data_IF_244190809309
#
_entry.id   IF_244190809309
#
_cell.length_a   1.000
_cell.length_b   1.000
_cell.length_c   1.000
_cell.angle_alpha   90.00
_cell.angle_beta   90.00
_cell.angle_gamma   90.00
#
_symmetry.space_group_name_H-M   'P 1'
#
loop_
_entity.id
_entity.type
_entity.pdbx_description
1 polymer ?
#
# COMPACT_ATOMS: atom_id res chain seq x y z
N UNK A 1 38.09 10.99 -19.85
CA UNK A 1 38.05 12.36 -18.92
C UNK A 1 36.33 12.61 -19.19
N UNK A 2 35.79 12.51 -20.34
CA UNK A 2 34.18 12.62 -20.27
C UNK A 2 33.50 11.97 -19.98
N UNK A 3 33.37 10.96 -19.73
CA UNK A 3 32.56 9.75 -18.94
C UNK A 3 32.20 9.87 -17.07
N UNK A 4 33.53 10.73 -16.88
CA UNK A 4 33.85 11.08 -15.20
C UNK A 4 32.47 12.35 -15.33
N UNK A 5 33.08 12.99 -16.53
CA UNK A 5 32.29 14.90 -16.21
C UNK A 5 30.63 14.34 -16.44
N UNK A 6 30.27 13.74 -16.91
CA UNK A 6 28.68 13.12 -17.37
C UNK A 6 28.48 12.58 -16.14
N UNK A 7 28.93 11.42 -15.56
CA UNK A 7 28.93 10.42 -14.33
C UNK A 7 28.70 11.48 -13.24
N UNK A 8 29.30 12.12 -13.15
CA UNK A 8 29.18 13.43 -12.15
C UNK A 8 28.03 14.59 -12.24
N UNK A 9 27.93 15.02 -13.76
CA UNK A 9 26.62 15.51 -13.71
C UNK A 9 25.08 14.82 -13.47
N UNK A 10 25.20 13.91 -13.73
CA UNK A 10 24.07 13.11 -13.65
C UNK A 10 23.78 12.63 -12.39
N UNK A 11 24.94 12.13 -11.65
CA UNK A 11 24.39 12.19 -9.81
C UNK A 11 24.12 13.72 -9.85
N UNK A 12 24.76 14.57 -9.98
CA UNK A 12 24.21 15.83 -9.33
C UNK A 12 22.67 16.37 -9.62
N UNK A 13 22.25 16.08 -10.78
CA UNK A 13 20.60 16.14 -10.81
C UNK A 13 20.04 14.66 -10.02
N UNK A 14 20.32 13.85 -9.86
CA UNK A 14 19.62 12.58 -9.45
C UNK A 14 19.83 12.38 -8.12
N UNK A 15 20.74 12.98 -7.43
CA UNK A 15 20.57 13.84 -5.70
C UNK A 15 19.65 14.69 -5.73
N UNK A 16 20.08 16.07 -6.34
CA UNK A 16 19.05 17.26 -6.44
C UNK A 16 17.95 16.63 -6.21
N UNK A 17 17.29 15.85 -7.75
CA UNK A 17 15.96 15.48 -7.30
C UNK A 17 15.64 14.62 -6.13
N UNK A 18 16.00 13.67 -5.56
CA UNK A 18 15.49 13.07 -4.13
C UNK A 18 15.88 13.86 -3.45
N UNK A 19 16.21 15.16 -3.21
CA UNK A 19 16.71 16.10 -1.98
C UNK A 19 15.07 16.70 -1.84
N UNK A 20 14.75 17.00 -3.43
CA UNK A 20 13.21 17.84 -3.50
C UNK A 20 12.39 17.27 -3.33
N UNK A 21 12.17 15.93 -3.76
CA UNK A 21 11.24 14.87 -3.55
C UNK A 21 11.58 14.81 -1.83
N UNK A 22 12.38 14.41 -1.71
CA UNK A 22 12.54 13.83 -0.04
C UNK A 22 12.08 15.16 0.91
N UNK A 23 12.34 16.12 0.52
CA UNK A 23 11.80 17.91 1.21
C UNK A 23 10.32 17.55 1.33
N UNK A 24 9.65 17.46 0.10
CA UNK A 24 8.20 17.67 -0.35
C UNK A 24 7.34 16.69 0.64
N UNK A 25 7.78 14.96 0.52
CA UNK A 25 7.60 14.12 1.27
C UNK A 25 7.64 14.71 2.99
N UNK A 26 8.52 15.21 3.53
CA UNK A 26 9.30 15.49 4.34
C UNK A 26 8.25 16.12 5.15
N UNK A 27 8.13 17.68 4.49
CA UNK A 27 7.15 18.55 5.29
C UNK A 27 5.67 18.24 4.61
N UNK A 28 5.18 17.33 3.67
CA UNK A 28 4.48 17.10 3.65
C UNK A 28 3.77 16.14 5.32
N UNK A 29 4.53 15.32 5.44
CA UNK A 29 4.06 14.37 6.91
C UNK A 29 4.43 15.37 7.69
N UNK A 30 5.03 16.08 7.97
CA UNK A 30 4.96 17.08 9.11
C UNK A 30 3.89 18.29 9.28
N UNK A 31 3.57 18.76 8.43
CA UNK A 31 2.40 19.25 8.24
C UNK A 31 1.24 18.77 8.62
N UNK A 32 0.75 17.39 8.03
CA UNK A 32 -0.32 16.57 8.53
C UNK A 32 -0.32 16.19 10.12
N UNK A 33 1.27 15.72 10.31
CA UNK A 33 1.31 15.12 12.12
C UNK A 33 1.24 16.40 12.93
N UNK A 34 1.42 17.43 12.76
CA UNK A 34 1.59 18.78 13.42
C UNK A 34 0.33 19.76 13.48
N UNK A 35 0.11 20.25 12.54
CA UNK A 35 -1.04 20.89 11.83
C UNK A 35 -2.30 20.37 11.56
N UNK A 36 -2.80 19.02 12.01
CA UNK A 36 -3.86 18.64 11.03
C UNK A 36 -5.23 19.37 11.44
N UNK A 37 -5.32 20.14 11.91
CA UNK A 37 -6.90 21.68 12.05
C UNK A 37 -6.24 22.32 10.44
N UNK A 38 -5.38 22.56 9.92
CA UNK A 38 -5.05 22.98 8.36
C UNK A 38 -5.72 22.01 7.57
N UNK A 39 -5.48 20.49 7.34
CA UNK A 39 -6.00 19.65 7.08
C UNK A 39 -7.29 19.34 6.73
N UNK A 40 -7.94 19.83 7.65
CA UNK A 40 -9.25 19.56 7.61
C UNK A 40 -10.25 20.99 7.51
N UNK A 41 -9.30 21.56 7.37
CA UNK A 41 -10.15 23.51 6.42
C UNK A 41 -9.80 23.32 5.08
N UNK A 42 -9.08 22.64 4.28
CA UNK A 42 -8.45 22.37 3.22
C UNK A 42 -9.54 21.35 2.35
N UNK A 43 -9.66 20.12 3.10
CA UNK A 43 -9.76 18.76 2.51
C UNK A 43 -11.30 18.65 2.57
N UNK A 44 -12.39 19.77 3.44
CA UNK A 44 -13.76 18.81 3.56
C UNK A 44 -14.66 18.64 2.30
N UNK A 45 -14.71 18.93 1.31
CA UNK A 45 -15.16 18.39 0.00
C UNK A 45 -14.54 16.68 -0.19
N UNK A 46 -13.57 16.24 0.17
CA UNK A 46 -13.18 14.33 -0.19
C UNK A 46 -13.62 14.15 1.41
N UNK A 47 -13.33 14.45 1.91
CA UNK A 47 -13.52 13.93 3.72
C UNK A 47 -14.89 13.48 3.76
N UNK A 48 -16.43 14.67 3.23
CA UNK A 48 -17.26 14.59 3.69
C UNK A 48 -18.18 13.59 2.53
N UNK A 49 -17.33 13.32 1.43
CA UNK A 49 -18.18 12.61 0.57
C UNK A 49 -17.68 10.70 0.54
N UNK A 50 -16.25 10.98 1.66
CA UNK A 50 -16.29 9.01 2.27
C UNK A 50 -16.76 9.19 3.41
N UNK A 51 -16.71 10.04 4.22
CA UNK A 51 -16.89 9.98 6.01
C UNK A 51 -18.30 9.40 6.52
N UNK A 52 -18.72 8.36 5.98
CA UNK A 52 -20.11 7.95 7.10
C UNK A 52 -19.36 8.26 8.54
N UNK A 53 -20.17 8.33 9.74
CA UNK A 53 -20.09 8.65 10.85
C UNK A 53 -18.82 7.38 11.47
N UNK A 54 -18.26 6.66 10.83
CA UNK A 54 -17.31 4.98 10.73
C UNK A 54 -16.50 4.89 10.47
N UNK A 55 -15.55 5.95 9.94
CA UNK A 55 -14.37 6.43 9.13
C UNK A 55 -13.51 7.57 10.00
N UNK A 56 -12.82 6.79 10.95
CA UNK A 56 -11.75 7.30 11.41
C UNK A 56 -10.44 7.80 10.76
N UNK A 57 -11.28 8.24 9.48
CA UNK A 57 -9.59 9.00 8.62
C UNK A 57 -9.14 9.88 9.00
N UNK A 58 -9.15 10.57 10.72
CA UNK A 58 -8.00 11.19 10.95
C UNK A 58 -6.75 10.38 11.70
N UNK A 59 -6.87 9.01 12.55
CA UNK A 59 -5.99 8.20 12.90
C UNK A 59 -5.59 7.72 11.78
N UNK A 60 -5.82 7.35 10.58
CA UNK A 60 -5.19 6.58 9.33
C UNK A 60 -3.56 7.72 8.37
N UNK A 61 -4.37 8.98 8.65
CA UNK A 61 -3.38 10.34 7.93
C UNK A 61 -2.01 10.09 9.05
N UNK A 62 -3.11 9.95 10.61
CA UNK A 62 -1.60 10.31 11.50
C UNK A 62 -0.82 9.34 11.17
N UNK A 63 -0.89 8.07 10.77
CA UNK A 63 -0.11 6.89 10.54
C UNK A 63 1.19 6.94 9.52
N UNK A 64 -0.03 7.50 8.24
CA UNK A 64 0.60 7.42 6.98
C UNK A 64 1.52 8.50 6.87
N UNK A 65 1.23 10.06 7.58
CA UNK A 65 2.62 10.62 8.21
C UNK A 65 3.16 10.28 8.48
N UNK A 66 3.33 10.08 9.67
CA UNK A 66 4.76 9.25 10.46
C UNK A 66 5.20 8.33 9.52
N UNK A 67 4.76 7.49 8.88
CA UNK A 67 5.70 6.98 7.45
C UNK A 67 6.28 7.57 6.67
N UNK A 68 5.60 9.04 5.78
CA UNK A 68 6.22 10.19 5.09
C UNK A 68 7.52 10.75 5.74
N UNK A 69 7.02 11.03 6.88
CA UNK A 69 8.54 11.67 7.32
C UNK A 69 9.57 10.59 7.44
N UNK A 70 9.52 9.17 7.98
CA UNK A 70 10.60 8.15 7.91
C UNK A 70 11.42 8.54 6.93
N UNK A 71 9.92 8.17 5.63
CA UNK A 71 10.89 8.31 4.50
C UNK A 71 11.42 9.45 3.79
N UNK A 72 10.97 10.29 4.03
CA UNK A 72 11.07 11.83 3.91
C UNK A 72 12.23 12.22 4.23
N UNK A 73 12.86 11.99 5.21
CA UNK A 73 13.83 12.11 6.34
C UNK A 73 15.52 11.50 5.38
N UNK A 74 15.15 10.33 5.41
CA UNK A 74 16.33 9.37 4.64
C UNK A 74 15.82 9.76 3.12
N UNK A 75 15.19 10.08 2.64
CA UNK A 75 15.74 10.72 1.39
C UNK A 75 16.28 11.88 1.42
N UNK A 76 16.27 12.93 2.52
CA UNK A 76 16.83 14.03 2.51
C UNK A 76 18.29 13.51 2.87
N UNK A 77 18.56 12.97 4.04
CA UNK A 77 19.51 12.54 4.41
C UNK A 77 20.94 11.87 2.81
N UNK A 78 19.86 11.04 2.24
CA UNK A 78 20.72 10.71 0.96
C UNK A 78 21.04 11.47 0.28
N UNK A 79 20.10 12.12 -0.48
CA UNK A 79 20.33 13.70 -1.13
C UNK A 79 21.45 14.31 -0.62
N UNK A 80 21.15 15.01 1.03
CA UNK A 80 22.27 16.02 1.28
C UNK A 80 23.43 15.57 1.02
N UNK A 81 23.78 13.74 1.13
CA UNK A 81 25.20 13.53 1.48
C UNK A 81 25.84 13.43 0.14
N UNK A 82 24.94 13.24 -0.96
CA UNK A 82 25.26 13.35 -2.43
C UNK A 82 25.43 14.23 -2.68
N UNK A 83 24.80 16.03 -2.40
CA UNK A 83 25.08 17.05 -2.96
C UNK A 83 25.97 17.69 -2.13
N UNK A 84 26.63 17.75 -0.93
CA UNK A 84 27.42 17.88 -0.16
C UNK A 84 28.70 17.13 -0.31
N UNK A 85 28.25 15.77 -0.51
CA UNK A 85 29.86 15.58 -0.88
C UNK A 85 30.26 15.86 -2.52
N UNK A 86 29.62 15.80 -2.91
CA UNK A 86 29.89 16.93 -4.63
C UNK A 86 30.54 18.27 -4.56
N UNK A 87 29.58 19.14 -3.54
CA UNK A 87 30.35 19.97 -3.49
C UNK A 87 31.22 20.54 -2.58
N UNK A 88 31.63 19.55 -1.46
CA UNK A 88 33.13 20.05 -0.41
C UNK A 88 33.85 19.42 -1.32
N UNK A 89 34.09 18.43 -2.28
CA UNK A 89 35.16 17.89 -2.27
C UNK A 89 35.52 16.93 -1.64
N UNK A 90 34.73 16.55 -0.45
CA UNK A 90 35.40 15.80 0.82
C UNK A 90 34.54 14.33 -0.04
N UNK A 91 36.33 13.87 -0.30
CA UNK A 91 36.30 12.06 -0.52
C UNK A 91 35.65 11.31 0.30
N UNK A 92 36.04 11.44 1.55
CA UNK A 92 34.76 10.56 2.62
C UNK A 92 33.99 10.72 2.74
N UNK A 93 33.10 11.56 2.35
CA UNK A 93 31.37 11.53 2.12
C UNK A 93 30.69 11.11 0.80
N UNK A 94 31.86 10.98 -0.36
CA UNK A 94 31.49 10.73 -1.18
C UNK A 94 31.45 9.42 -1.42
N UNK A 95 32.76 8.76 -0.66
CA UNK A 95 33.04 7.26 -0.36
C UNK A 95 31.93 6.82 0.42
N UNK A 96 31.45 7.10 1.43
CA UNK A 96 30.49 6.64 2.68
C UNK A 96 29.33 6.77 1.78
N UNK A 97 28.88 7.88 0.83
CA UNK A 97 27.91 7.63 -0.16
C UNK A 97 27.61 6.70 -1.03
N UNK A 98 29.02 6.48 -1.76
CA UNK A 98 28.94 5.27 -2.58
C UNK A 98 28.76 3.80 -1.66
N UNK A 99 29.40 3.83 -1.27
CA UNK A 99 29.46 2.37 -0.02
C UNK A 99 27.93 1.95 0.13
N UNK A 100 27.19 3.29 1.02
CA UNK A 100 25.74 2.83 1.36
C UNK A 100 24.83 2.59 -0.03
N UNK A 101 24.77 3.42 -1.11
CA UNK A 101 24.18 3.15 -2.36
C UNK A 101 24.96 1.52 -2.77
N UNK A 102 26.04 1.20 -2.75
CA UNK A 102 26.50 -0.05 -2.87
C UNK A 102 25.86 -1.24 -2.14
N UNK A 103 25.96 -0.89 -1.17
CA UNK A 103 24.71 -1.55 0.31
C UNK A 103 23.11 -1.62 -0.21
N UNK A 104 22.76 -1.07 -0.69
CA UNK A 104 21.42 -0.85 -1.04
C UNK A 104 21.30 -1.95 -2.37
N UNK A 105 21.98 -1.44 -3.37
CA UNK A 105 22.02 -2.29 -4.63
C UNK A 105 22.56 -3.95 -4.49
N UNK A 106 23.16 -4.33 -3.31
CA UNK A 106 23.57 -5.83 -3.04
C UNK A 106 22.07 -6.23 -2.40
N UNK A 107 21.65 -5.38 -1.83
CA UNK A 107 20.35 -5.57 -1.09
C UNK A 107 19.31 -6.16 -2.26
N UNK A 108 19.72 -5.24 -3.15
CA UNK A 108 18.54 -5.48 -4.45
C UNK A 108 18.50 -6.72 -5.03
N UNK A 109 19.71 -6.63 -5.32
CA UNK A 109 20.05 -7.61 -5.63
C UNK A 109 19.83 -9.52 -5.23
N UNK A 110 20.28 -9.11 -4.22
CA UNK A 110 20.12 -10.12 -3.42
C UNK A 110 18.54 -11.06 -3.48
N UNK A 111 17.19 -9.85 -3.40
CA UNK A 111 16.19 -9.77 -3.77
C UNK A 111 15.62 -10.29 -4.88
N UNK A 112 16.17 -9.95 -5.63
CA UNK A 112 16.16 -10.27 -7.67
C UNK A 112 16.86 -11.14 -7.44
N UNK A 113 17.64 -11.90 -7.52
CA UNK A 113 18.12 -13.47 -7.15
C UNK A 113 16.97 -14.39 -6.77
N UNK A 114 16.86 -13.77 -5.05
CA UNK A 114 15.76 -14.74 -4.55
C UNK A 114 14.73 -14.69 -5.24
N UNK A 115 14.19 -13.95 -6.30
CA UNK A 115 13.07 -14.20 -6.79
C UNK A 115 13.01 -15.15 -8.32
N UNK A 116 14.29 -15.25 -8.57
CA UNK A 116 14.52 -16.06 -9.67
C UNK A 116 14.85 -17.88 -9.04
N UNK A 117 15.70 -17.78 -8.12
CA UNK A 117 16.52 -19.47 -7.34
C UNK A 117 15.39 -19.87 -6.78
N UNK A 118 14.68 -19.09 -5.44
CA UNK A 118 13.98 -19.05 -5.01
C UNK A 118 12.21 -19.04 -4.35
N UNK A 119 12.08 -18.94 -5.41
CA UNK A 119 10.62 -18.60 -5.86
C UNK A 119 9.26 -18.86 -5.24
N UNK A 120 9.48 -20.28 -4.99
CA UNK A 120 8.77 -20.69 -3.69
C UNK A 120 8.46 -20.42 -2.69
N UNK A 121 9.43 -20.22 -2.12
CA UNK A 121 9.82 -19.95 -0.66
C UNK A 121 9.73 -17.94 -0.46
N UNK A 122 10.07 -17.57 -1.40
CA UNK A 122 9.65 -15.91 -1.37
C UNK A 122 8.27 -16.02 -1.49
N UNK A 123 7.58 -16.60 -2.55
CA UNK A 123 6.24 -16.30 -2.83
C UNK A 123 5.24 -16.62 -1.21
N UNK A 124 5.70 -18.25 -0.89
CA UNK A 124 5.00 -18.45 0.63
C UNK A 124 4.93 -17.43 1.45
N UNK A 125 6.38 -17.14 1.46
CA UNK A 125 6.53 -15.79 2.94
C UNK A 125 5.97 -14.88 2.32
N UNK A 126 5.61 -13.93 1.27
CA UNK A 126 5.00 -13.08 0.61
C UNK A 126 3.24 -13.12 0.92
N UNK A 127 3.35 -14.04 0.63
CA UNK A 127 1.75 -14.76 0.56
C UNK A 127 0.93 -14.96 2.16
N UNK A 128 1.99 -15.19 2.95
CA UNK A 128 1.74 -15.55 4.33
C UNK A 128 1.74 -14.35 5.19
N UNK A 129 2.54 -13.79 4.72
CA UNK A 129 2.56 -11.91 5.40
C UNK A 129 1.21 -11.29 4.97
N UNK A 130 0.84 -11.78 3.60
CA UNK A 130 -0.28 -10.53 3.08
C UNK A 130 -1.41 -11.78 4.18
N UNK A 131 -1.50 -12.75 4.44
CA UNK A 131 -2.61 -13.63 4.82
C UNK A 131 -2.59 -13.08 6.42
N UNK A 132 -1.48 -12.84 6.91
CA UNK A 132 -1.58 -12.60 8.46
C UNK A 132 -1.85 -11.06 8.21
N UNK A 133 -1.35 -10.28 7.49
CA UNK A 133 -2.49 -9.21 7.67
C UNK A 133 -4.19 -8.94 7.80
N UNK A 134 -4.44 -10.25 6.68
CA UNK A 134 -6.36 -10.16 6.92
C UNK A 134 -6.34 -10.60 8.03
N UNK A 135 -6.24 -11.50 8.88
CA UNK A 135 -6.61 -12.13 9.97
C UNK A 135 -5.90 -11.23 11.26
N UNK A 136 -5.22 -10.49 11.41
CA UNK A 136 -4.63 -10.14 12.27
C UNK A 136 -5.17 -8.70 12.73
N UNK A 137 -6.07 -7.90 11.43
CA UNK A 137 -6.00 -6.46 11.14
C UNK A 137 -7.01 -6.27 10.60
N UNK A 138 -7.68 -7.24 9.41
CA UNK A 138 -8.68 -7.08 8.54
C UNK A 138 -10.22 -6.91 9.38
N UNK A 139 -10.60 -5.53 9.41
CA UNK A 139 -12.13 -5.04 9.88
C UNK A 139 -13.03 -4.88 9.01
N UNK A 140 -13.08 -5.28 7.91
CA UNK A 140 -13.90 -4.67 6.84
C UNK A 140 -13.70 -3.91 5.84
N UNK A 141 -15.16 -3.97 5.06
CA UNK A 141 -15.27 -2.43 4.74
C UNK A 141 -15.74 -0.97 5.06
N UNK A 142 -16.07 -1.26 6.26
CA UNK A 142 -16.21 -0.23 7.35
C UNK A 142 -14.96 -0.12 8.35
N UNK A 143 -13.89 -0.75 8.20
CA UNK A 143 -13.10 -0.51 9.11
C UNK A 143 -11.87 0.77 8.97
N UNK A 144 -11.92 1.46 9.55
CA UNK A 144 -11.06 2.61 9.20
C UNK A 144 -9.67 2.51 10.03
N UNK A 145 -9.19 1.53 10.32
CA UNK A 145 -7.62 0.71 10.03
C UNK A 145 -6.76 1.30 8.76
N UNK A 146 -5.84 1.78 8.73
CA UNK A 146 -4.45 1.61 7.38
C UNK A 146 -4.78 0.53 6.92
N UNK A 147 -5.31 -0.94 7.28
CA UNK A 147 -4.63 -2.33 6.80
C UNK A 147 -6.45 -2.67 6.27
N UNK A 148 -7.08 -2.35 6.44
CA UNK A 148 -8.71 -2.03 5.87
C UNK A 148 -9.20 -1.86 4.40
N UNK A 149 -8.26 -0.67 4.74
CA UNK A 149 -8.64 0.32 3.70
C UNK A 149 -7.66 -0.24 2.68
N UNK A 150 -6.52 -0.20 2.53
CA UNK A 150 -5.30 -0.89 2.16
C UNK A 150 -6.11 -1.57 0.94
N UNK A 151 -6.44 -3.09 1.84
CA UNK A 151 -7.43 -3.97 1.45
C UNK A 151 -8.75 -4.01 0.37
N UNK A 152 -9.55 -2.62 0.69
CA UNK A 152 -10.67 -2.28 -0.07
C UNK A 152 -10.11 -1.71 -1.14
N UNK A 153 -9.22 -0.98 -1.08
CA UNK A 153 -8.51 0.01 -1.92
C UNK A 153 -8.02 -1.10 -2.94
N UNK A 154 -6.83 -1.71 -2.88
CA UNK A 154 -6.31 -2.95 -3.50
C UNK A 154 -7.60 -3.59 -4.49
N UNK A 155 -8.39 -4.46 -3.52
CA UNK A 155 -9.64 -5.08 -4.37
C UNK A 155 -10.42 -4.41 -5.18
N UNK A 156 -10.15 -2.84 -5.32
CA UNK A 156 -11.27 -2.63 -6.20
C UNK A 156 -10.42 -2.06 -7.17
N UNK A 157 -9.22 -1.36 -7.05
CA UNK A 157 -8.86 -0.94 -8.09
C UNK A 157 -7.56 -1.79 -8.89
N UNK A 158 -7.56 -3.33 -8.44
CA UNK A 158 -7.10 -4.43 -9.10
C UNK A 158 -7.77 -4.98 -9.58
N UNK A 159 -9.54 -4.80 -9.12
CA UNK A 159 -10.51 -5.97 -9.67
C UNK A 159 -10.40 -7.16 -9.30
N UNK A 160 -9.33 -7.75 -7.50
CA UNK A 160 -9.02 -8.74 -6.78
C UNK A 160 -9.63 -9.05 -5.62
N UNK A 161 -9.88 -10.37 -4.88
CA UNK A 161 -10.46 -10.60 -4.18
C UNK A 161 -9.58 -11.25 -3.63
N UNK A 162 -9.09 -11.42 -1.85
CA UNK A 162 -8.63 -12.44 -1.59
C UNK A 162 -7.12 -12.12 -1.69
N UNK A 163 -6.27 -13.05 -0.73
CA UNK A 163 -5.02 -13.14 -1.44
C UNK A 163 -4.95 -13.79 -2.31
N UNK A 164 -5.44 -15.46 -1.90
CA UNK A 164 -5.34 -16.65 -2.84
C UNK A 164 -6.98 -16.78 -3.21
N UNK A 165 -7.47 -16.73 -2.16
CA UNK A 165 -9.17 -17.03 -2.56
C UNK A 165 -10.46 -15.96 -1.83
N UNK A 166 -11.63 -15.95 -2.47
CA UNK A 166 -12.59 -14.95 -1.42
C UNK A 166 -12.81 -15.57 0.12
N UNK A 167 -12.74 -16.91 0.34
CA UNK A 167 -12.32 -17.52 0.87
C UNK A 167 -11.63 -17.09 2.12
N UNK A 168 -10.38 -16.41 1.97
CA UNK A 168 -9.37 -15.72 3.07
C UNK A 168 -10.02 -15.23 4.11
N UNK A 169 -11.20 -14.32 3.70
CA UNK A 169 -11.63 -14.01 4.96
C UNK A 169 -12.47 -14.36 6.18
N UNK A 170 -13.00 -15.78 5.27
CA UNK A 170 -13.54 -16.43 6.37
C UNK A 170 -12.94 -16.96 7.93
N UNK A 171 -11.25 -16.51 7.44
CA UNK A 171 -10.21 -17.17 8.92
C UNK A 171 -10.06 -16.03 9.36
N UNK A 172 -10.72 -14.50 9.13
CA UNK A 172 -10.49 -12.94 9.45
C UNK A 172 -11.33 -12.98 10.79
N UNK A 173 -10.52 -13.23 12.22
CA UNK A 173 -11.47 -13.30 13.72
C UNK A 173 -11.97 -11.91 13.54
N UNK A 174 -10.99 -10.39 12.87
CA UNK A 174 -11.80 -9.39 13.36
C UNK A 174 -12.42 -8.27 12.38
N UNK A 175 -13.08 -9.25 11.48
CA UNK A 175 -14.30 -9.32 10.33
C UNK A 175 -15.09 -9.67 10.87
N UNK A 176 -16.00 -8.70 11.00
CA UNK A 176 -17.59 -9.01 11.77
C UNK A 176 -18.78 -9.56 10.48
N UNK A 177 -18.03 -9.59 9.33
CA UNK A 177 -18.75 -10.22 8.11
C UNK A 177 -20.43 -9.84 8.23
N UNK A 178 -20.15 -8.36 8.56
CA UNK A 178 -21.03 -7.28 8.24
C UNK A 178 -20.65 -5.70 7.24
N UNK A 179 -21.98 -5.59 6.40
CA UNK A 179 -21.41 -4.38 6.03
C UNK A 179 -22.72 -3.53 5.95
N UNK A 180 -22.76 -2.15 6.37
CA UNK A 180 -23.86 -1.30 6.83
C UNK A 180 -24.15 -0.04 5.37
N UNK A 181 -25.04 0.16 5.44
CA UNK A 181 -24.88 1.02 4.12
C UNK A 181 -25.87 2.38 4.53
N UNK A 182 -26.20 2.84 3.72
CA UNK A 182 -26.97 4.06 4.64
C UNK A 182 -28.41 3.97 4.77
N UNK A 183 -28.78 2.74 4.10
CA UNK A 183 -30.56 1.83 4.21
C UNK A 183 -31.05 1.10 4.97
N UNK A 184 -29.70 0.02 5.10
CA UNK A 184 -29.34 -0.95 5.56
C UNK A 184 -28.50 -1.82 6.32
N UNK A 185 -28.77 -3.03 7.48
CA UNK A 185 -27.28 -3.68 7.54
C UNK A 185 -27.42 -5.27 7.10
N UNK A 186 -26.69 -4.93 6.45
CA UNK A 186 -26.58 -6.68 5.81
C UNK A 186 -25.49 -7.60 6.95
N UNK A 187 -25.73 -8.71 7.31
CA UNK A 187 -24.69 -9.65 8.20
C UNK A 187 -24.88 -10.86 7.22
N UNK A 188 -23.98 -11.95 7.77
CA UNK A 188 -23.74 -13.27 7.36
C UNK A 188 -23.15 -13.06 5.94
N UNK A 189 -22.59 -11.78 5.67
CA UNK A 189 -22.20 -11.71 4.44
C UNK A 189 -20.56 -12.58 4.09
N UNK A 190 -20.57 -13.46 3.18
CA UNK A 190 -19.19 -14.33 2.66
C UNK A 190 -18.08 -13.45 2.14
N UNK A 191 -18.14 -12.43 2.04
CA UNK A 191 -16.81 -11.70 1.35
C UNK A 191 -17.12 -10.05 1.76
N UNK A 192 -16.00 -9.30 1.83
CA UNK A 192 -16.21 -8.21 1.85
C UNK A 192 -16.26 -7.43 0.18
N UNK A 193 -17.56 -6.16 0.86
CA UNK A 193 -17.74 -5.40 -0.29
C UNK A 193 -17.11 -4.76 -1.46
N UNK A 194 -15.73 -4.50 -0.68
CA UNK A 194 -15.09 -4.55 -1.81
C UNK A 194 -14.52 -5.35 -3.16
N UNK A 195 -14.80 -6.73 -2.87
CA UNK A 195 -14.18 -7.78 -3.65
C UNK A 195 -15.52 -7.70 -4.77
N UNK A 196 -16.89 -7.16 -5.07
CA UNK A 196 -18.02 -6.79 -5.93
C UNK A 196 -17.76 -6.44 -7.03
N UNK A 197 -17.75 -6.42 -8.03
CA UNK A 197 -17.82 -5.66 -9.73
C UNK A 197 -18.78 -5.13 -9.52
N UNK A 198 -20.03 -5.15 -9.54
CA UNK A 198 -21.22 -4.69 -9.64
C UNK A 198 -22.24 -4.99 -8.15
N UNK A 199 -22.31 -4.06 -7.04
CA UNK A 199 -23.00 -4.66 -5.89
C UNK A 199 -24.99 -4.19 -6.45
N UNK A 200 -24.95 -5.22 -7.18
CA UNK A 200 -26.74 -5.00 -7.78
C UNK A 200 -26.90 -6.56 -8.12
N UNK A 201 -27.46 -7.06 -6.77
CA UNK A 201 -28.54 -8.20 -6.91
C UNK A 201 -28.86 -8.44 -5.73
N UNK A 202 -29.83 -8.09 -5.25
CA UNK A 202 -31.31 -8.06 -4.22
C UNK A 202 -32.16 -9.21 -4.96
N UNK A 203 -32.17 -10.41 -4.40
CA UNK A 203 -33.65 -11.37 -4.14
C UNK A 203 -33.90 -11.47 -3.39
N UNK A 204 -35.04 -11.39 -2.49
CA UNK A 204 -35.56 -11.91 -1.54
C UNK A 204 -34.60 -11.81 -0.21
N UNK A 205 -34.11 -10.69 -0.13
CA UNK A 205 -33.03 -10.65 1.28
C UNK A 205 -32.24 -11.59 1.68
N UNK A 206 -31.43 -12.43 0.09
CA UNK A 206 -30.28 -12.91 0.13
C UNK A 206 -29.35 -11.63 -0.72
N UNK A 207 -28.02 -11.88 -0.72
CA UNK A 207 -26.93 -11.17 -1.41
C UNK A 207 -26.48 -12.39 -2.56
N UNK A 208 -27.14 -12.35 -3.53
CA UNK A 208 -26.24 -12.99 -4.88
C UNK A 208 -25.00 -12.21 -5.11
N UNK A 209 -24.19 -12.78 -4.79
CA UNK A 209 -23.09 -12.18 -5.81
C UNK A 209 -23.00 -12.71 -6.80
N UNK A 210 -23.39 -12.08 -8.05
CA UNK A 210 -23.29 -12.57 -9.27
C UNK A 210 -22.18 -12.25 -10.03
N UNK A 211 -21.01 -11.46 -9.57
CA UNK A 211 -19.86 -10.81 -10.04
C UNK A 211 -19.24 -10.36 -9.01
N UNK A 212 -18.33 -11.45 -8.31
CA UNK A 212 -16.97 -11.39 -7.79
C UNK A 212 -15.84 -10.95 -8.45
N UNK A 213 -15.19 -10.52 -8.08
CA UNK A 213 -13.47 -10.29 -8.58
C UNK A 213 -13.45 -11.79 -8.98
N UNK A 214 -13.10 -12.27 -10.23
CA UNK A 214 -12.53 -14.01 -10.15
C UNK A 214 -10.86 -14.10 -9.97
N UNK A 215 -10.26 -12.51 -9.99
CA UNK A 215 -8.63 -13.06 -9.65
C UNK A 215 -8.26 -12.61 -8.09
N UNK A 216 -6.92 -13.11 -7.66
CA UNK A 216 -6.65 -13.27 -6.89
C UNK A 216 -5.74 -11.85 -6.37
N UNK A 217 -5.74 -11.31 -5.57
CA UNK A 217 -4.89 -10.17 -5.29
C UNK A 217 -2.99 -9.96 -5.22
N UNK A 218 -2.71 -11.86 -5.00
CA UNK A 218 -1.45 -12.05 -5.22
C UNK A 218 -1.87 -13.15 -6.58
N UNK A 219 -1.10 -12.24 -7.35
CA UNK A 219 -1.19 -12.77 -8.77
C UNK A 219 0.64 -13.64 -8.75
N UNK A 220 0.75 -14.94 -9.11
CA UNK A 220 1.82 -15.17 -9.59
C UNK A 220 2.35 -15.53 -10.85
N UNK A 221 1.26 -15.61 -11.69
CA UNK A 221 1.57 -15.73 -13.15
C UNK A 221 0.10 -15.13 -14.18
N UNK A 222 0.65 -14.59 -15.40
CA UNK A 222 -0.87 -13.43 -16.12
C UNK A 222 -1.46 -15.17 -16.81
N UNK A 223 -1.81 -16.11 -16.06
CA UNK A 223 -1.87 -17.25 -17.23
C UNK A 223 -3.08 -17.98 -16.49
N UNK A 224 -4.11 -17.84 -15.48
CA UNK A 224 -4.89 -18.64 -14.42
C UNK A 224 -5.37 -18.10 -13.46
N UNK A 225 -5.60 -16.98 -12.94
CA UNK A 225 -6.13 -16.40 -12.08
C UNK A 225 -7.83 -16.50 -12.50
N UNK A 226 -8.63 -17.29 -12.87
CA UNK A 226 -9.90 -17.22 -12.77
C UNK A 226 -10.62 -18.28 -11.72
N UNK A 227 -11.48 -17.65 -10.92
CA UNK A 227 -11.96 -18.73 -10.24
C UNK A 227 -13.31 -19.45 -11.47
N UNK A 228 -12.77 -20.83 -11.57
CA UNK A 228 -13.80 -21.36 -12.21
C UNK A 228 -14.81 -22.27 -11.02
N UNK A 229 -15.19 -21.94 -9.96
CA UNK A 229 -16.51 -22.28 -8.93
C UNK A 229 -16.97 -21.77 -9.37
N UNK A 230 -18.73 -21.97 -9.70
CA UNK A 230 -20.00 -21.65 -9.66
C UNK A 230 -20.30 -20.96 -7.90
N UNK A 231 -20.64 -19.50 -7.66
CA UNK A 231 -21.28 -19.37 -6.13
C UNK A 231 -22.41 -20.11 -6.18
N UNK A 232 -22.72 -21.30 -5.99
CA UNK A 232 -23.73 -21.93 -5.30
C UNK A 232 -23.75 -22.29 -3.90
N UNK A 233 -24.78 -20.68 -3.86
CA UNK A 233 -25.45 -20.28 -2.41
C UNK A 233 -25.19 -20.99 -1.37
N UNK A 234 -24.94 -20.07 -0.58
CA UNK A 234 -24.24 -20.09 1.30
C UNK A 234 -25.53 -19.24 1.78
#
# INVERSE_FOLDING_TARGET
MEFYSIAKGVLHFINTVFMLAGLGVFVLGALVKWYPDFLKSQLPEMLGSVGGPRFDLAAIFQDLATICLVIGAVLLAIGLTGFIGMCAKKQALLLLYAVVLTCIVLAESVVVIMMFVAEDQLISYVQNGMNTTIKDSFRGYNGGDAISIAWNFFQVQFSCCGVVNFRDFHNAPLWTATYVSDSATYSNIALPASCCHNATLFLNGTVHLTDINARNCFVISPGNSSYSEEVSSV
#
